data_IF_021299466099
#
_entry.id   IF_021299466099
#
_cell.length_a   1.000
_cell.length_b   1.000
_cell.length_c   1.000
_cell.angle_alpha   90.00
_cell.angle_beta   90.00
_cell.angle_gamma   90.00
#
_symmetry.space_group_name_H-M   'P 1'
#
loop_
_entity.id
_entity.type
_entity.pdbx_description
1 polymer ?
#
# COMPACT_ATOMS: atom_id res chain seq x y z
N UNK A 1 8.82 -8.10 4.58
CA UNK A 1 8.57 -6.66 3.74
C UNK A 1 7.15 -6.71 4.32
N UNK A 2 6.13 -8.28 3.87
CA UNK A 2 4.69 -7.69 3.66
C UNK A 2 4.15 -8.25 5.12
N UNK A 3 4.75 -8.75 6.03
CA UNK A 3 4.13 -8.38 7.51
C UNK A 3 4.46 -6.85 7.72
N UNK A 4 5.28 -6.08 7.78
CA UNK A 4 5.71 -4.96 7.69
C UNK A 4 4.83 -4.00 7.70
N UNK A 5 4.61 -4.02 6.08
CA UNK A 5 3.19 -3.68 5.39
C UNK A 5 2.08 -3.72 5.90
N UNK A 6 1.74 -5.07 6.12
CA UNK A 6 0.52 -4.94 6.79
C UNK A 6 0.17 -4.60 8.40
N UNK A 7 0.99 -4.60 8.91
CA UNK A 7 1.37 -3.43 10.37
C UNK A 7 0.78 -2.31 10.15
N UNK A 8 0.72 -1.65 8.71
CA UNK A 8 -0.01 -0.33 8.17
C UNK A 8 -1.40 -0.28 8.52
N UNK A 9 -2.39 0.62 9.09
CA UNK A 9 -3.19 0.15 9.81
C UNK A 9 -4.61 -0.12 8.38
N UNK A 10 -4.08 0.73 7.38
CA UNK A 10 -4.77 1.07 5.93
C UNK A 10 -3.81 0.14 5.15
N UNK A 11 -3.81 -0.78 5.60
CA UNK A 11 -2.96 -2.03 4.22
C UNK A 11 -3.81 -3.06 4.72
N UNK A 12 -4.21 -4.03 3.95
CA UNK A 12 -5.28 -5.33 4.62
C UNK A 12 -4.60 -6.40 3.66
N UNK A 13 -3.80 -6.12 2.65
CA UNK A 13 -2.69 -7.68 2.34
C UNK A 13 -1.42 -6.83 2.00
N UNK A 14 -0.78 -7.31 1.85
CA UNK A 14 0.66 -6.62 1.06
C UNK A 14 1.19 -8.40 0.55
N UNK A 15 1.46 -8.36 -1.11
CA UNK A 15 2.12 -9.45 -2.09
C UNK A 15 3.63 -8.80 -2.18
N UNK A 16 4.90 -9.18 -1.92
CA UNK A 16 5.91 -9.08 -2.74
C UNK A 16 6.16 -9.56 -3.67
N UNK A 17 6.56 -9.10 -4.65
CA UNK A 17 6.87 -9.61 -6.18
C UNK A 17 8.09 -8.90 -6.65
N UNK A 18 9.06 -9.72 -7.32
CA UNK A 18 10.31 -9.44 -7.46
C UNK A 18 11.71 -10.88 -7.50
N UNK A 19 11.23 -12.04 -7.35
CA UNK A 19 11.98 -13.19 -7.26
C UNK A 19 12.57 -12.79 -8.73
N UNK A 20 14.09 -12.91 -8.36
CA UNK A 20 14.88 -13.13 -9.47
C UNK A 20 14.71 -11.97 -10.78
N UNK A 21 14.27 -10.52 -10.53
CA UNK A 21 14.07 -9.60 -10.84
C UNK A 21 14.65 -8.62 -10.12
N UNK A 22 15.52 -7.51 -11.33
CA UNK A 22 16.78 -6.32 -11.32
C UNK A 22 15.67 -5.45 -10.14
N UNK A 23 14.62 -5.40 -9.47
CA UNK A 23 14.06 -5.14 -8.45
C UNK A 23 12.58 -5.58 -8.02
N UNK A 24 12.34 -5.59 -6.53
CA UNK A 24 11.23 -5.80 -5.79
C UNK A 24 10.21 -4.72 -6.04
N UNK A 25 9.16 -5.38 -6.07
CA UNK A 25 7.62 -4.51 -6.17
C UNK A 25 7.00 -5.09 -5.30
N UNK A 26 5.82 -4.25 -4.48
CA UNK A 26 4.86 -4.68 -4.17
C UNK A 26 3.46 -4.51 -4.59
N UNK A 27 2.47 -5.37 -4.56
CA UNK A 27 0.57 -5.13 -4.84
C UNK A 27 0.23 -4.93 -3.24
N UNK A 28 -0.84 -4.26 -3.26
CA UNK A 28 -0.78 -3.63 -1.67
C UNK A 28 -2.25 -3.49 -2.04
N UNK A 29 -3.25 -3.56 -0.98
CA UNK A 29 -4.63 -3.96 -0.98
C UNK A 29 -4.94 -3.09 0.32
N UNK A 30 -6.34 -2.48 0.29
CA UNK A 30 -6.58 -1.46 0.84
C UNK A 30 -7.92 -2.01 1.83
N UNK A 31 -7.60 -2.15 3.46
CA UNK A 31 -8.93 -1.97 4.27
C UNK A 31 -9.97 -1.31 4.27
N UNK A 32 -10.92 -2.06 3.84
CA UNK A 32 -12.04 -0.90 3.45
C UNK A 32 -12.63 -0.62 4.81
N UNK A 33 -12.56 -0.93 5.71
CA UNK A 33 -12.98 -0.46 7.07
C UNK A 33 -11.76 0.88 7.97
N UNK A 34 -10.66 0.49 7.56
CA UNK A 34 -9.60 1.64 7.99
C UNK A 34 -9.91 2.77 6.63
N UNK A 35 -10.04 2.33 5.35
CA UNK A 35 -10.12 3.20 4.26
C UNK A 35 -11.30 4.42 4.49
N UNK A 36 -12.49 3.76 4.86
CA UNK A 36 -13.21 5.05 5.64
C UNK A 36 -13.34 6.24 6.18
N UNK A 37 -12.37 5.80 7.78
CA UNK A 37 -11.52 6.21 8.62
C UNK A 37 -10.83 7.24 7.74
N UNK A 38 -9.78 6.82 6.87
CA UNK A 38 -8.76 7.29 6.06
C UNK A 38 -9.83 8.56 5.01
N UNK A 39 -10.39 8.14 4.38
CA UNK A 39 -11.11 8.87 3.19
C UNK A 39 -11.58 10.33 4.25
N UNK A 40 -12.69 10.12 5.74
CA UNK A 40 -12.70 11.28 6.29
C UNK A 40 -11.22 12.10 7.16
N UNK A 41 -10.40 11.32 6.96
CA UNK A 41 -9.64 12.35 7.78
C UNK A 41 -8.90 13.31 6.53
N UNK A 42 -8.64 12.81 5.38
CA UNK A 42 -7.96 13.08 4.05
C UNK A 42 -9.29 14.22 3.25
N UNK A 43 -10.33 14.40 4.15
CA UNK A 43 -11.42 14.93 3.05
C UNK A 43 -11.86 14.54 1.51
N UNK A 44 -12.20 13.13 1.51
CA UNK A 44 -12.23 12.36 0.36
C UNK A 44 -14.11 12.33 0.27
N UNK A 45 -14.44 12.04 -0.65
CA UNK A 45 -15.51 11.32 -1.03
C UNK A 45 -15.85 10.04 -0.38
N UNK A 46 -17.17 10.03 0.90
CA UNK A 46 -17.32 9.27 1.35
C UNK A 46 -17.65 8.15 0.18
N UNK A 47 -18.55 8.28 -1.08
CA UNK A 47 -18.95 7.22 -2.10
C UNK A 47 -17.80 6.70 -3.17
N UNK A 48 -16.31 7.59 -3.25
CA UNK A 48 -14.96 7.27 -3.49
C UNK A 48 -14.63 5.33 -2.75
N UNK A 49 -14.21 4.98 -4.04
CA UNK A 49 -13.55 3.06 -3.68
C UNK A 49 -12.43 3.35 -3.87
N UNK A 50 -11.77 2.29 -2.98
CA UNK A 50 -10.54 1.98 -3.13
C UNK A 50 -10.11 1.98 -5.03
N UNK A 51 -10.55 1.85 -5.81
CA UNK A 51 -9.97 2.25 -6.97
C UNK A 51 -10.40 3.36 -7.36
N UNK A 52 -11.14 4.57 -7.03
CA UNK A 52 -11.32 5.79 -7.64
C UNK A 52 -10.09 6.39 -7.09
N UNK A 53 -9.53 5.81 -5.80
CA UNK A 53 -8.64 6.26 -5.09
C UNK A 53 -7.15 5.98 -5.15
N UNK A 54 -6.57 5.14 -5.57
CA UNK A 54 -5.75 4.35 -6.17
C UNK A 54 -4.38 4.93 -6.98
N UNK A 55 -5.15 6.42 -7.52
CA UNK A 55 -4.31 7.20 -7.99
C UNK A 55 -4.17 8.26 -7.47
N UNK A 56 -4.76 9.02 -5.96
CA UNK A 56 -5.04 9.76 -5.46
C UNK A 56 -3.41 9.81 -4.46
N UNK A 57 -2.75 11.44 -4.64
CA UNK A 57 -1.67 11.39 -4.29
C UNK A 57 -1.69 11.65 -2.73
N UNK A 58 -2.66 12.01 -2.07
CA UNK A 58 -2.82 11.51 -0.30
C UNK A 58 -2.84 10.03 -0.65
N UNK A 59 -3.63 9.45 -0.83
CA UNK A 59 -3.22 7.62 -0.56
C UNK A 59 -2.13 7.10 -1.03
N UNK A 60 -1.50 7.15 -2.16
CA UNK A 60 -0.35 6.66 -2.64
C UNK A 60 0.61 7.55 -1.48
N UNK A 61 0.60 8.99 -0.94
CA UNK A 61 1.94 9.45 -0.10
C UNK A 61 1.53 8.81 0.99
N UNK A 62 0.38 8.21 2.12
CA UNK A 62 0.47 7.61 3.16
C UNK A 62 1.25 6.07 2.51
N UNK A 63 0.73 4.94 1.13
CA UNK A 63 1.42 3.95 1.11
C UNK A 63 3.09 4.03 0.75
N UNK A 64 3.35 5.48 0.11
CA UNK A 64 4.91 5.17 0.05
C UNK A 64 5.42 5.71 1.44
N UNK A 65 5.01 6.33 2.56
CA UNK A 65 5.57 6.39 4.18
C UNK A 65 5.45 4.57 4.83
N UNK A 66 4.50 3.80 4.23
CA UNK A 66 4.32 2.51 4.80
C UNK A 66 5.78 1.52 4.07
N UNK A 67 5.83 1.93 2.60
CA UNK A 67 6.31 0.74 2.25
C UNK A 67 8.12 1.68 2.34
N UNK A 68 8.48 3.08 2.46
CA UNK A 68 9.89 3.69 2.85
C UNK A 68 9.92 3.03 4.56
N UNK A 69 8.98 2.85 5.31
CA UNK A 69 9.54 1.90 6.60
C UNK A 69 9.72 1.03 6.76
N UNK A 70 8.82 -0.08 5.85
CA UNK A 70 9.25 -1.70 5.61
C UNK A 70 10.36 -1.46 4.99
N UNK A 71 11.24 -0.94 4.04
CA UNK A 71 12.35 -0.59 3.71
C UNK A 71 13.62 -0.07 4.15
N UNK A 72 13.06 0.06 5.82
CA UNK A 72 14.20 0.27 6.52
C UNK A 72 15.03 -0.97 7.39
N UNK A 73 13.80 -2.18 7.11
CA UNK A 73 14.20 -3.30 7.53
C UNK A 73 14.61 -4.28 6.61
N UNK A 74 15.18 -4.01 5.88
CA UNK A 74 15.62 -4.78 4.96
C UNK A 74 17.26 -4.06 4.26
N UNK A 75 18.07 -5.19 3.33
CA UNK A 75 19.12 -4.99 2.73
C UNK A 75 18.89 -3.86 1.41
N UNK A 76 19.20 -3.06 0.61
CA UNK A 76 18.64 -2.02 -0.49
C UNK A 76 18.47 -3.03 -1.71
N UNK A 77 19.23 -4.37 -1.69
CA UNK A 77 18.67 -5.56 -2.94
C UNK A 77 17.51 -5.85 -2.46
N UNK A 78 16.56 -6.00 -1.40
CA UNK A 78 15.91 -6.61 -0.95
C UNK A 78 14.19 -5.25 -0.94
N UNK A 79 14.43 -3.82 -1.13
CA UNK A 79 14.18 -2.73 -0.57
C UNK A 79 13.05 -2.83 -1.80
N UNK A 80 11.92 -2.51 -1.55
CA UNK A 80 10.42 -2.15 -2.66
C UNK A 80 10.82 -0.87 -3.59
N UNK A 81 10.58 -0.90 -4.88
CA UNK A 81 10.99 -0.07 -5.41
C UNK A 81 9.80 0.61 -6.19
N UNK A 82 8.85 0.19 -6.34
CA UNK A 82 7.84 0.00 -7.07
C UNK A 82 6.82 -0.79 -5.99
N UNK A 83 5.67 0.44 -5.77
CA UNK A 83 4.13 -0.55 -5.12
C UNK A 83 2.99 -0.28 -6.17
N UNK A 84 2.13 -1.05 -6.48
CA UNK A 84 0.72 -0.42 -6.93
C UNK A 84 -0.46 -0.62 -5.79
N UNK A 85 -1.58 0.28 -5.76
CA UNK A 85 -2.28 -0.15 -5.26
C UNK A 85 -3.42 -0.63 -6.40
N UNK A 86 -4.07 -1.87 -5.47
CA UNK A 86 -5.10 -2.33 -6.32
C UNK A 86 -6.56 -2.14 -5.68
N UNK A 87 -7.80 -1.83 -6.80
CA UNK A 87 -8.71 -1.52 -6.88
C UNK A 87 -9.79 -2.46 -5.63
N UNK A 88 -9.55 -3.41 -5.38
CA UNK A 88 -10.17 -4.65 -4.85
C UNK A 88 -9.12 -5.71 -3.93
N UNK A 89 -9.50 -6.14 -3.21
CA UNK A 89 -8.58 -7.18 -2.10
C UNK A 89 -8.23 -8.45 -2.85
N UNK A 90 -7.59 -8.86 -2.07
CA UNK A 90 -6.98 -10.61 -2.60
C UNK A 90 -8.06 -11.60 -2.36
N UNK A 91 -8.99 -11.82 -3.50
CA UNK A 91 -10.19 -13.39 -3.14
C UNK A 91 -9.32 -14.74 -3.52
#
# INVERSE_FOLDING_TARGET
>A
LEDQLRAHPLISQAVVVGDAKPFIGALITIDPEAFEGWKQRNSKTAGASVGDLATDPDLIAEIDAAVKQANLAVSHAESIRKFRILPVDFT
#
